data_IF_861228115937
#
_entry.id   IF_861228115937
#
_cell.length_a   1.000
_cell.length_b   1.000
_cell.length_c   1.000
_cell.angle_alpha   90.00
_cell.angle_beta   90.00
_cell.angle_gamma   90.00
#
_symmetry.space_group_name_H-M   'P 1'
#
loop_
_entity.id
_entity.type
_entity.pdbx_description
1 polymer ?
#
# COMPACT_ATOMS: atom_id res chain seq x y z
N UNK A 1 -6.55 -5.27 22.57
CA UNK A 1 -5.77 -3.68 22.58
C UNK A 1 -6.54 -2.84 23.25
N UNK A 2 -6.16 -2.11 23.81
CA UNK A 2 -7.13 -0.59 24.89
C UNK A 2 -7.63 0.39 23.08
N UNK A 3 -8.34 0.87 23.32
CA UNK A 3 -9.37 2.10 22.21
C UNK A 3 -7.97 2.68 22.44
N UNK A 4 -7.26 3.89 23.46
CA UNK A 4 -6.03 4.51 23.50
C UNK A 4 -4.96 3.32 22.80
N UNK A 5 -4.06 2.80 22.71
CA UNK A 5 -3.16 1.77 22.17
C UNK A 5 -3.32 1.67 20.49
N UNK A 6 -4.87 1.61 20.15
CA UNK A 6 -5.24 1.23 19.02
C UNK A 6 -5.42 2.47 18.27
N UNK A 7 -5.44 3.67 18.95
CA UNK A 7 -5.65 5.41 18.06
C UNK A 7 -3.78 5.23 18.04
N UNK A 8 -3.29 5.38 18.98
CA UNK A 8 -1.71 5.94 18.78
C UNK A 8 -1.14 4.88 17.87
N UNK A 9 -1.53 3.39 17.38
CA UNK A 9 -0.74 2.49 16.51
C UNK A 9 -0.94 3.39 15.03
N UNK A 10 -2.31 3.61 15.37
CA UNK A 10 -2.95 4.14 13.64
C UNK A 10 -2.11 5.30 13.64
N UNK A 11 -2.29 5.90 14.48
CA UNK A 11 -1.73 7.41 14.34
C UNK A 11 -0.18 7.69 13.88
N UNK A 12 0.70 6.63 14.97
CA UNK A 12 2.06 6.65 14.51
C UNK A 12 2.49 5.86 12.54
N UNK A 13 1.38 4.96 12.49
CA UNK A 13 1.18 4.35 11.19
C UNK A 13 0.98 5.64 9.77
N UNK A 14 -0.16 6.28 10.11
CA UNK A 14 -0.30 7.08 9.45
C UNK A 14 0.59 8.37 9.12
N UNK A 15 1.53 8.85 10.28
CA UNK A 15 2.70 9.40 10.52
C UNK A 15 3.51 8.74 9.03
N UNK A 16 4.31 7.98 9.39
CA UNK A 16 4.78 7.21 9.00
C UNK A 16 4.65 7.32 7.22
N UNK A 17 3.41 7.09 7.00
CA UNK A 17 3.09 6.89 5.52
C UNK A 17 2.82 8.46 5.51
N UNK A 18 2.57 9.43 5.97
CA UNK A 18 2.81 10.62 5.27
C UNK A 18 4.00 10.92 4.99
N UNK A 19 4.81 10.75 5.44
CA UNK A 19 6.53 11.34 5.73
C UNK A 19 7.19 10.31 4.45
N UNK A 20 6.94 9.33 4.15
CA UNK A 20 7.12 8.53 3.37
C UNK A 20 6.13 8.98 1.90
N UNK A 21 5.13 9.04 2.17
CA UNK A 21 4.55 9.86 0.92
C UNK A 21 5.16 11.42 0.14
N UNK A 22 5.32 12.06 1.07
CA UNK A 22 6.15 13.33 1.00
C UNK A 22 7.76 13.30 0.19
N UNK A 23 8.53 12.34 1.09
CA UNK A 23 9.90 11.96 0.67
C UNK A 23 9.41 11.32 -0.90
N UNK A 24 8.26 10.61 -1.33
CA UNK A 24 8.19 10.14 -2.41
C UNK A 24 7.77 11.07 -3.27
N UNK A 25 7.05 12.18 -3.22
CA UNK A 25 6.73 13.44 -3.91
C UNK A 25 8.14 14.28 -4.40
N UNK A 26 9.04 14.12 -3.02
CA UNK A 26 10.32 14.89 -3.32
C UNK A 26 10.87 14.24 -4.20
N UNK A 27 11.12 12.96 -4.33
CA UNK A 27 12.00 11.80 -5.58
C UNK A 27 11.49 12.58 -7.28
N UNK A 28 12.21 12.91 -7.72
CA UNK A 28 12.20 13.88 -9.57
C UNK A 28 11.59 12.30 -10.28
N UNK A 29 10.26 12.75 -10.71
CA UNK A 29 9.64 11.58 -11.59
C UNK A 29 10.26 10.32 -12.27
N UNK A 30 10.85 9.34 -11.70
CA UNK A 30 11.84 8.37 -12.29
C UNK A 30 11.41 8.32 -13.73
N UNK A 31 10.65 8.52 -14.37
CA UNK A 31 10.18 8.42 -15.39
C UNK A 31 9.62 9.88 -16.57
N UNK A 32 9.99 10.52 -17.03
CA UNK A 32 10.15 11.85 -17.30
C UNK A 32 8.43 11.32 -18.61
N UNK A 33 8.41 10.11 -18.57
CA UNK A 33 7.55 9.70 -19.74
C UNK A 33 6.18 9.41 -19.29
N UNK A 34 5.91 9.50 -18.32
CA UNK A 34 4.82 8.77 -17.65
C UNK A 34 4.35 9.25 -15.96
N UNK A 35 3.95 10.88 -16.77
CA UNK A 35 3.95 11.75 -15.50
C UNK A 35 2.78 11.43 -14.85
N UNK A 36 3.19 10.95 -13.64
CA UNK A 36 2.32 10.48 -11.78
C UNK A 36 2.90 9.63 -12.24
N UNK A 37 3.37 8.51 -12.72
CA UNK A 37 4.25 6.83 -12.14
C UNK A 37 4.51 7.09 -10.72
N UNK A 38 4.63 6.94 -9.12
CA UNK A 38 5.05 6.89 -8.32
C UNK A 38 5.78 5.33 -7.94
N UNK A 39 7.14 5.55 -7.34
CA UNK A 39 7.36 3.80 -6.85
C UNK A 39 6.14 3.32 -5.76
N UNK A 40 5.21 3.56 -5.36
CA UNK A 40 4.21 3.19 -4.50
C UNK A 40 4.81 3.18 -3.07
N UNK A 41 6.00 4.07 -2.43
CA UNK A 41 6.73 3.60 -1.15
C UNK A 41 5.44 3.82 -0.27
N UNK A 42 4.68 4.94 -0.51
CA UNK A 42 4.00 4.64 0.69
C UNK A 42 2.75 3.61 1.10
N UNK A 43 2.60 2.71 0.10
CA UNK A 43 1.79 1.59 -0.21
C UNK A 43 2.42 0.31 0.84
N UNK A 44 4.10 0.56 1.35
CA UNK A 44 4.53 -0.02 2.53
C UNK A 44 3.42 -0.49 3.79
N UNK A 45 3.42 1.01 3.99
CA UNK A 45 2.50 1.35 5.27
C UNK A 45 0.81 0.54 5.21
N UNK A 46 0.43 0.80 3.94
CA UNK A 46 -0.62 -0.02 3.55
C UNK A 46 -1.29 -1.48 3.66
N UNK A 47 0.54 -2.33 3.42
CA UNK A 47 0.39 -3.34 3.49
C UNK A 47 0.46 -3.75 4.68
N UNK A 48 1.58 -3.26 5.54
CA UNK A 48 1.68 -3.60 6.89
C UNK A 48 0.08 -3.31 7.66
N UNK A 49 -0.17 -2.22 7.46
CA UNK A 49 -1.70 -2.04 8.13
C UNK A 49 -3.04 -3.13 7.80
N UNK A 50 -2.84 -4.38 6.63
CA UNK A 50 -3.38 -5.09 5.93
C UNK A 50 -2.75 -6.20 6.70
N UNK A 51 -1.96 -6.62 7.39
CA UNK A 51 -1.50 -7.45 8.24
C UNK A 51 -1.77 -7.38 9.90
N UNK A 52 -1.90 -6.26 10.53
CA UNK A 52 -1.77 -5.80 11.53
C UNK A 52 -3.16 -5.57 11.95
N UNK A 53 -4.34 -5.08 11.37
CA UNK A 53 -5.32 -4.17 12.23
C UNK A 53 -6.41 -4.72 11.24
N UNK A 54 -7.65 -4.57 11.57
CA UNK A 54 -9.11 -4.91 10.80
C UNK A 54 -9.39 -3.96 9.63
N UNK A 55 -9.73 -4.32 8.67
CA UNK A 55 -10.11 -3.71 7.21
C UNK A 55 -11.00 -2.51 7.63
N UNK A 56 -11.47 -2.65 8.70
CA UNK A 56 -12.53 -0.98 9.18
C UNK A 56 -10.99 0.02 9.50
N UNK A 57 -10.19 -0.22 9.95
CA UNK A 57 -8.89 0.63 10.55
C UNK A 57 -7.84 0.87 9.64
N UNK A 58 -7.37 -0.58 9.12
CA UNK A 58 -6.69 -0.41 7.82
C UNK A 58 -7.09 1.28 6.63
N UNK A 59 -8.42 0.68 6.14
CA UNK A 59 -9.07 1.75 5.33
C UNK A 59 -9.18 2.95 5.85
N UNK A 60 -9.65 3.22 7.19
CA UNK A 60 -9.39 5.04 8.02
C UNK A 60 -7.95 5.08 7.59
N UNK A 61 -6.85 4.55 7.76
CA UNK A 61 -5.21 4.71 7.85
C UNK A 61 -5.28 4.78 6.11
N UNK A 62 -5.26 4.15 5.47
CA UNK A 62 -5.76 4.79 3.95
C UNK A 62 -5.75 6.19 3.52
N UNK A 63 -6.79 6.03 4.27
CA UNK A 63 -7.54 7.90 4.18
C UNK A 63 -7.23 9.03 4.48
N UNK A 64 -6.82 8.60 5.95
CA UNK A 64 -5.93 9.96 6.38
C UNK A 64 -5.01 9.90 5.72
N UNK A 65 -4.26 8.96 5.86
CA UNK A 65 -2.90 9.18 4.46
C UNK A 65 -2.92 9.64 3.76
N UNK A 66 -3.75 9.39 2.37
CA UNK A 66 -3.67 9.87 0.99
C UNK A 66 -3.95 11.31 1.48
N UNK A 67 -5.23 11.89 2.55
CA UNK A 67 -5.92 13.22 2.68
C UNK A 67 -4.91 13.98 3.23
N UNK A 68 -3.78 13.55 4.02
CA UNK A 68 -2.77 14.11 4.82
C UNK A 68 -1.53 14.63 4.28
N UNK A 69 -1.36 14.02 3.60
CA UNK A 69 -0.27 13.91 2.21
C UNK A 69 -0.47 14.63 1.30
N UNK A 70 -1.95 14.92 1.00
CA UNK A 70 -1.96 15.91 0.16
C UNK A 70 -2.48 17.28 0.48
N UNK A 71 -2.62 17.35 1.49
CA UNK A 71 -3.17 18.34 2.45
C UNK A 71 -1.34 19.26 3.00
N UNK A 72 -0.47 18.55 3.15
CA UNK A 72 1.03 19.12 2.96
C UNK A 72 1.23 19.31 1.83
N UNK A 73 1.21 18.69 0.67
CA UNK A 73 2.21 18.45 -0.46
C UNK A 73 1.87 18.62 -1.90
N UNK A 74 0.67 18.34 -1.98
CA UNK A 74 -0.22 17.46 -2.86
C UNK A 74 -1.02 18.63 -4.06
N UNK A 75 -1.45 17.97 -5.03
CA UNK A 75 -2.61 18.97 -5.80
C UNK A 75 -3.83 17.83 -5.68
N UNK A 76 -5.28 18.18 -6.01
CA UNK A 76 -6.11 17.77 -6.61
C UNK A 76 -6.02 17.19 -7.31
N UNK A 77 -5.12 16.88 -8.51
CA UNK A 77 -4.54 16.01 -9.60
C UNK A 77 -3.87 15.01 -8.77
N UNK A 78 -3.05 15.24 -8.08
CA UNK A 78 -1.84 13.98 -7.66
C UNK A 78 -2.94 13.37 -6.63
N UNK A 79 -3.73 13.86 -5.97
CA UNK A 79 -4.33 13.39 -4.89
C UNK A 79 -5.55 12.09 -5.61
N UNK A 80 -6.12 12.74 -6.66
CA UNK A 80 -7.21 11.81 -7.35
C UNK A 80 -6.31 10.92 -8.05
N UNK A 81 -5.06 10.70 -8.73
CA UNK A 81 -4.11 9.74 -9.15
C UNK A 81 -3.85 8.48 -7.66
N UNK A 82 -3.26 9.45 -6.63
CA UNK A 82 -3.30 8.83 -5.56
C UNK A 82 -3.83 7.84 -4.80
N UNK A 83 -5.24 8.35 -4.79
CA UNK A 83 -6.36 7.82 -4.10
C UNK A 83 -6.65 6.97 -5.55
N UNK A 84 -6.67 7.08 -6.79
CA UNK A 84 -7.60 5.67 -7.50
C UNK A 84 -6.21 4.63 -7.65
N UNK A 85 -5.19 5.03 -7.44
CA UNK A 85 -4.50 3.84 -7.40
C UNK A 85 -4.20 2.99 -6.50
N UNK A 86 -4.20 3.96 -4.72
CA UNK A 86 -3.68 3.37 -3.60
C UNK A 86 -5.19 2.43 -3.50
N UNK A 87 -6.48 2.82 -3.72
CA UNK A 87 -7.88 2.13 -3.77
C UNK A 87 -8.10 0.85 -4.36
N UNK A 88 -7.51 0.88 -5.54
CA UNK A 88 -7.18 -0.29 -6.41
C UNK A 88 -6.32 -1.21 -5.85
N UNK A 89 -5.39 -0.65 -5.26
CA UNK A 89 -3.91 -1.46 -4.93
C UNK A 89 -4.57 -2.20 -3.58
N UNK A 90 -5.08 -1.38 -2.73
CA UNK A 90 -5.71 -1.86 -1.51
C UNK A 90 -7.09 -2.98 -1.42
N UNK A 91 -7.61 -2.84 -2.31
CA UNK A 91 -8.96 -3.93 -2.84
C UNK A 91 -8.08 -5.09 -3.63
N UNK A 92 -7.49 -4.91 -4.30
CA UNK A 92 -6.73 -6.01 -4.72
C UNK A 92 -5.99 -6.83 -4.04
N UNK A 93 -5.41 -6.26 -3.05
CA UNK A 93 -4.35 -7.01 -1.83
C UNK A 93 -5.06 -7.54 -0.89
N UNK A 94 -6.34 -6.99 -0.41
CA UNK A 94 -7.58 -8.31 0.04
C UNK A 94 -7.58 -8.77 -0.73
N UNK A 95 -8.26 -8.87 -1.92
CA UNK A 95 -8.54 -9.94 -2.60
C UNK A 95 -7.52 -11.27 -2.20
N UNK A 96 -6.58 -10.75 -3.04
CA UNK A 96 -5.33 -11.54 -2.61
C UNK A 96 -5.31 -12.54 -1.36
N UNK A 97 -4.99 -11.89 -0.73
CA UNK A 97 -4.94 -12.14 0.72
C UNK A 97 -6.02 -13.11 0.83
N UNK A 98 -7.33 -12.91 0.68
CA UNK A 98 -8.31 -13.95 0.94
C UNK A 98 -7.69 -15.70 0.51
N UNK A 99 -7.24 -15.81 -0.86
CA UNK A 99 -6.36 -16.63 -0.90
C UNK A 99 -5.67 -17.82 0.39
N UNK A 100 -5.58 -17.04 1.12
CA UNK A 100 -4.79 -17.40 2.53
C UNK A 100 -3.32 -17.88 2.02
N UNK A 101 -2.57 -18.01 3.53
CA UNK A 101 -1.29 -17.92 3.72
C UNK A 101 -0.15 -19.36 2.59
N UNK A 102 -1.36 -20.04 2.86
CA UNK A 102 -0.62 -21.79 2.14
C UNK A 102 -0.69 -21.19 0.31
N UNK A 103 -1.23 -20.35 -0.28
CA UNK A 103 -1.54 -20.14 -1.60
C UNK A 103 -0.43 -18.40 -1.92
N UNK A 104 -0.76 -17.85 -1.26
CA UNK A 104 0.27 -16.70 -1.46
C UNK A 104 0.89 -15.87 -0.60
N UNK A 105 2.04 -15.21 -0.95
CA UNK A 105 2.98 -14.75 -0.08
C UNK A 105 2.83 -13.56 0.14
N UNK A 106 3.50 -12.38 1.15
CA UNK A 106 2.98 -11.17 1.31
C UNK A 106 3.93 -10.53 -0.02
N UNK A 107 5.17 -10.81 -0.37
CA UNK A 107 5.85 -10.12 -1.56
C UNK A 107 4.52 -10.71 -2.99
N UNK A 108 4.20 -11.45 -2.91
CA UNK A 108 3.03 -11.75 -3.90
C UNK A 108 1.70 -10.69 -3.85
N UNK A 109 1.13 -10.38 -3.00
CA UNK A 109 0.19 -10.00 -2.46
C UNK A 109 0.51 -8.25 -2.82
N UNK A 110 1.66 -7.77 -1.74
CA UNK A 110 2.21 -6.66 -2.56
C UNK A 110 2.73 -5.85 -4.21
N UNK A 111 2.97 -7.54 -4.53
CA UNK A 111 3.16 -7.44 -6.17
C UNK A 111 1.91 -6.97 -7.17
N UNK A 112 0.66 -7.73 -6.23
CA UNK A 112 -0.55 -7.50 -6.89
C UNK A 112 -0.91 -6.15 -6.63
N UNK A 113 -0.47 -5.18 -5.51
CA UNK A 113 -0.62 -4.42 -4.51
C UNK A 113 0.09 -3.09 -6.02
N UNK A 114 1.52 -3.29 -5.70
CA UNK A 114 1.50 -2.29 -6.93
C UNK A 114 1.74 -2.08 -8.52
N UNK A 115 1.34 -3.66 -9.06
CA UNK A 115 0.63 -3.76 -10.05
C UNK A 115 -0.67 -3.34 -10.34
N UNK A 116 -1.93 -3.22 -9.37
CA UNK A 116 -3.42 -2.33 -9.50
C UNK A 116 -3.07 -1.27 -8.85
N UNK A 117 -2.10 -0.48 -8.47
CA UNK A 117 -1.78 0.71 -8.07
C UNK A 117 -1.40 1.28 -8.84
N UNK A 118 -0.66 1.29 -10.54
CA UNK A 118 -0.40 1.72 -11.43
C UNK A 118 -1.46 1.47 -12.48
N UNK A 119 -2.44 0.30 -12.37
CA UNK A 119 -3.29 0.59 -13.30
C UNK A 119 -4.43 1.95 -12.49
N UNK A 120 -4.65 2.11 -11.47
CA UNK A 120 -5.76 3.03 -10.55
C UNK A 120 -5.08 4.27 -11.36
N UNK A 121 -3.93 4.46 -11.19
CA UNK A 121 -3.54 5.56 -11.55
C UNK A 121 -3.76 6.01 -12.71
N UNK A 122 -3.46 5.01 -13.73
CA UNK A 122 -3.64 5.46 -15.56
C UNK A 122 -4.83 5.58 -15.92
N UNK A 123 -5.85 5.05 -15.12
CA UNK A 123 -7.44 4.57 -15.42
C UNK A 123 -7.78 6.33 -15.14
N UNK A 124 -7.52 7.14 -13.89
CA UNK A 124 -7.26 8.34 -13.59
C UNK A 124 -7.08 9.25 -14.79
N UNK A 125 -5.48 8.84 -14.82
CA UNK A 125 -5.08 9.84 -15.86
C UNK A 125 -5.87 9.46 -17.71
N UNK A 126 -5.99 8.37 -17.93
CA UNK A 126 -6.93 7.91 -19.00
C UNK A 126 -7.73 9.03 -18.64
N UNK A 127 -8.99 8.91 -17.76
CA UNK A 127 -10.42 9.90 -17.47
C UNK A 127 -9.88 11.26 -17.64
N UNK A 128 -8.70 11.91 -16.80
CA UNK A 128 -8.53 13.25 -17.16
C UNK A 128 -8.15 14.04 -18.36
N UNK A 129 -7.49 12.57 -18.82
CA UNK A 129 -6.72 13.52 -20.58
C UNK A 129 -7.75 13.00 -21.41
N UNK A 130 -8.81 12.50 -21.36
CA UNK A 130 -9.68 12.07 -21.93
C UNK A 130 -9.27 11.21 -23.59
N UNK A 131 -8.40 10.25 -22.95
CA UNK A 131 -7.72 9.54 -23.65
C UNK A 131 -7.03 8.35 -23.18
N UNK A 132 -7.22 6.90 -23.87
CA UNK A 132 -6.87 5.78 -23.57
C UNK A 132 -5.91 5.61 -24.25
N UNK A 133 -5.14 6.22 -24.76
CA UNK A 133 -3.30 6.05 -25.31
C UNK A 133 -3.04 6.16 -24.58
N UNK A 134 -3.27 6.72 -22.91
CA UNK A 134 -1.96 6.98 -21.90
C UNK A 134 -2.38 5.57 -21.06
N UNK A 135 -3.71 4.16 -21.56
CA UNK A 135 -3.03 2.99 -21.11
C UNK A 135 -2.10 2.02 -22.13
N UNK A 136 -1.63 2.92 -22.80
CA UNK A 136 0.06 2.34 -23.67
C UNK A 136 0.78 2.31 -22.84
N UNK A 137 1.22 3.45 -21.97
CA UNK A 137 2.19 2.55 -20.59
C UNK A 137 2.10 1.92 -19.89
N UNK A 138 0.94 0.90 -19.57
CA UNK A 138 0.51 -0.04 -18.46
C UNK A 138 1.61 -1.13 -18.32
N UNK A 139 2.24 -1.64 -19.94
CA UNK A 139 2.90 -2.63 -19.67
C UNK A 139 4.10 -2.36 -19.25
N UNK A 140 4.80 -0.92 -19.36
CA UNK A 140 5.91 -0.69 -18.83
C UNK A 140 5.52 -0.31 -17.16
N UNK A 141 4.78 0.22 -16.78
CA UNK A 141 4.55 0.59 -15.84
C UNK A 141 4.10 -0.52 -14.73
N UNK A 142 3.09 -1.54 -14.92
CA UNK A 142 3.02 -2.70 -14.37
C UNK A 142 4.31 -3.16 -13.99
N UNK A 143 5.05 -3.56 -15.19
CA UNK A 143 6.55 -4.28 -15.38
C UNK A 143 6.98 -3.91 -13.71
N UNK A 144 7.39 -2.56 -13.78
CA UNK A 144 8.12 -1.56 -12.95
C UNK A 144 7.39 -1.41 -11.80
N UNK A 145 6.03 -1.52 -11.49
CA UNK A 145 4.48 -1.79 -10.60
C UNK A 145 4.90 -2.78 -9.67
N UNK A 146 5.29 -4.20 -10.40
CA UNK A 146 5.37 -5.15 -9.79
C UNK A 146 6.95 -5.33 -9.33
N UNK A 147 7.90 -4.79 -9.85
CA UNK A 147 9.41 -4.81 -9.43
C UNK A 147 8.99 -3.76 -8.17
N UNK A 148 8.49 -2.76 -8.27
CA UNK A 148 8.57 -2.00 -6.48
C UNK A 148 7.38 -2.51 -5.84
N UNK A 149 6.52 -3.50 -5.87
CA UNK A 149 5.63 -4.46 -5.10
C UNK A 149 6.41 -5.31 -4.70
N UNK A 150 7.40 -6.13 -5.19
CA UNK A 150 8.34 -6.71 -4.68
C UNK A 150 9.28 -6.61 -3.42
N UNK A 151 10.06 -5.56 -3.88
CA UNK A 151 10.94 -4.82 -2.79
C UNK A 151 10.20 -4.40 -1.74
N UNK A 152 8.99 -3.72 -1.66
CA UNK A 152 8.17 -3.48 -0.65
C UNK A 152 7.70 -4.50 0.28
N UNK A 153 7.23 -5.61 -0.70
CA UNK A 153 6.80 -6.62 0.08
C UNK A 153 7.84 -6.96 0.97
N UNK A 154 9.29 -7.61 0.16
CA UNK A 154 10.33 -7.76 1.24
C UNK A 154 10.54 -6.90 2.05
N UNK A 155 10.18 -5.41 2.17
CA UNK A 155 10.22 -4.86 3.30
C UNK A 155 9.06 -5.26 4.28
N UNK A 156 8.17 -5.30 4.10
CA UNK A 156 7.05 -5.45 4.90
C UNK A 156 6.97 -6.79 5.48
N UNK A 157 7.82 -7.87 4.85
CA UNK A 157 7.91 -8.97 5.33
C UNK A 157 9.25 -9.09 6.67
N UNK A 158 10.13 -8.15 6.32
CA UNK A 158 11.42 -7.94 7.24
C UNK A 158 10.76 -7.01 7.92
N UNK A 159 10.09 -6.03 8.34
CA UNK A 159 9.21 -5.66 9.14
C UNK A 159 8.89 -6.27 10.49
N UNK A 160 7.45 -7.24 9.55
CA UNK A 160 6.98 -8.16 10.42
C UNK A 160 7.75 -8.51 10.61
N UNK A 161 8.80 -9.18 10.52
CA UNK A 161 9.59 -9.86 11.07
C UNK A 161 10.62 -9.75 12.27
N UNK A 162 10.72 -8.56 12.05
CA UNK A 162 12.01 -8.12 12.90
C UNK A 162 11.36 -6.65 14.18
N UNK A 163 9.97 -6.20 13.76
CA UNK A 163 9.48 -5.33 14.89
C UNK A 163 8.54 -5.94 15.63
N UNK A 164 9.23 -5.76 16.67
CA UNK A 164 8.66 -6.54 17.92
C UNK A 164 6.80 -5.98 18.04
N UNK A 165 6.67 -5.11 18.35
CA UNK A 165 5.38 -3.94 17.70
C UNK A 165 4.37 -4.62 16.63
N UNK A 166 4.97 -4.47 15.90
CA UNK A 166 4.22 -5.05 14.80
C UNK A 166 3.62 -6.85 14.65
N UNK A 167 4.57 -7.54 15.34
CA UNK A 167 4.57 -8.88 15.33
C UNK A 167 3.58 -9.18 16.55
N UNK A 168 3.59 -8.54 17.43
CA UNK A 168 2.51 -8.14 18.68
C UNK A 168 1.25 -8.34 17.89
N UNK A 169 0.75 -7.01 17.19
CA UNK A 169 -0.60 -6.50 16.73
C UNK A 169 -0.63 -7.47 15.25
N UNK A 170 -0.08 -7.96 14.74
CA UNK A 170 -0.43 -9.30 14.03
C UNK A 170 -0.97 -10.43 14.89
N UNK A 171 -0.40 -10.74 15.80
CA UNK A 171 -0.67 -12.05 16.74
C UNK A 171 -2.24 -11.64 16.92
N UNK A 172 -2.51 -10.43 17.60
CA UNK A 172 -3.55 -9.97 18.20
C UNK A 172 -4.42 -10.09 17.06
N UNK A 173 -4.44 -9.69 15.58
CA UNK A 173 -5.50 -9.35 14.55
C UNK A 173 -5.46 -11.43 14.32
N UNK A 174 -4.68 -11.53 14.25
CA UNK A 174 -4.69 -13.25 13.34
C UNK A 174 -5.83 -14.12 14.30
N UNK A 175 -5.59 -14.05 15.81
CA UNK A 175 -6.43 -15.21 16.89
C UNK A 175 -8.00 -14.05 16.49
N UNK A 176 -7.91 -13.01 16.07
CA UNK A 176 -9.17 -12.36 16.02
C UNK A 176 -9.87 -12.61 14.31
N UNK A 177 -9.22 -12.83 13.98
CA UNK A 177 -9.56 -13.40 12.23
C UNK A 177 -9.96 -14.76 11.76
N UNK A 178 -9.04 -15.84 12.41
CA UNK A 178 -8.94 -17.37 12.84
C UNK A 178 -7.95 -17.31 11.52
N UNK A 179 -6.82 -16.51 11.22
CA UNK A 179 -6.05 -16.55 9.90
C UNK A 179 -4.49 -17.07 10.42
N UNK A 180 -3.52 -17.41 9.89
CA UNK A 180 -2.31 -17.81 10.48
C UNK A 180 -1.17 -17.12 9.84
N UNK A 181 -1.38 -16.29 9.38
CA UNK A 181 -0.69 -15.53 8.70
C UNK A 181 0.72 -15.04 9.37
N UNK A 182 0.93 -14.97 10.47
CA UNK A 182 1.81 -15.16 11.26
C UNK A 182 2.65 -16.25 11.67
N UNK A 183 2.12 -17.02 11.48
CA UNK A 183 3.52 -18.56 11.15
C UNK A 183 4.49 -18.14 10.08
N UNK A 184 4.09 -17.91 8.66
CA UNK A 184 4.81 -17.77 7.52
C UNK A 184 5.95 -16.68 7.90
N UNK A 185 5.85 -15.54 8.91
CA UNK A 185 6.75 -14.35 9.25
C UNK A 185 7.80 -15.30 10.53
N UNK A 186 7.20 -16.33 11.11
CA UNK A 186 7.96 -16.92 12.36
C UNK A 186 8.93 -18.31 11.97
N UNK A 187 8.69 -18.43 11.26
CA UNK A 187 8.84 -20.05 10.05
C UNK A 187 10.78 -19.33 9.63
N UNK A 188 11.60 -19.47 10.22
CA UNK A 188 12.99 -19.48 10.29
C UNK A 188 13.36 -19.57 8.95
#
# INVERSE_FOLDING_TARGET
MSKLQKMIYISLLVAQGVIIGLLENMIPYPFAFAPGAKLGLANLITIVAIFTMKKRDSFLLLWLRLFLTTLLGGTISTFLYSMSGALLSYVGMLIVKQLGPKRVSIIGISATGGFMHNVGQLLTASFIAQSWTVMLYLPILSFLGILSGLAIGIAANYLLKHVRTLQRFQADYDRQTNSQWQSVFLKK
#
